data_IF_037584042737
#
_entry.id   IF_037584042737
#
_cell.length_a   1.000
_cell.length_b   1.000
_cell.length_c   1.000
_cell.angle_alpha   90.00
_cell.angle_beta   90.00
_cell.angle_gamma   90.00
#
_symmetry.space_group_name_H-M   'P 1'
#
loop_
_entity.id
_entity.type
_entity.pdbx_description
1 polymer ?
#
# COMPACT_ATOMS: atom_id res chain seq x y z
N UNK A 1 1.46 19.60 -26.37
CA UNK A 1 0.59 20.26 -25.68
C UNK A 1 -0.32 19.76 -25.11
N UNK A 2 -0.62 19.83 -24.02
CA UNK A 2 -1.36 19.27 -22.77
C UNK A 2 -3.30 19.29 -23.05
N UNK A 3 -3.58 18.81 -23.17
CA UNK A 3 -5.47 18.97 -23.60
C UNK A 3 -6.00 19.01 -22.49
N UNK A 4 -7.14 20.08 -22.75
CA UNK A 4 -7.79 20.22 -21.77
C UNK A 4 -8.95 19.20 -21.29
N UNK A 5 -9.66 18.74 -20.02
CA UNK A 5 -10.45 17.77 -20.03
C UNK A 5 -11.95 18.44 -20.76
N UNK A 6 -12.15 19.27 -20.70
CA UNK A 6 -13.32 19.72 -22.04
C UNK A 6 -12.98 19.60 -23.54
N UNK A 7 -12.23 19.55 -23.55
CA UNK A 7 -11.59 19.15 -25.09
C UNK A 7 -12.03 17.59 -25.37
N UNK A 8 -11.64 16.57 -24.60
CA UNK A 8 -11.85 15.06 -24.49
C UNK A 8 -13.47 15.03 -25.54
N UNK A 9 -13.51 13.90 -25.87
CA UNK A 9 -14.65 13.36 -26.34
C UNK A 9 -15.16 12.70 -24.80
N UNK A 10 -15.53 13.35 -24.08
CA UNK A 10 -16.76 12.78 -22.89
C UNK A 10 -18.18 13.25 -22.64
N UNK A 11 -18.81 12.66 -22.23
CA UNK A 11 -20.07 12.90 -21.77
C UNK A 11 -20.48 14.34 -20.70
N UNK A 12 -21.00 15.39 -20.46
CA UNK A 12 -20.80 16.79 -19.99
C UNK A 12 -20.90 16.37 -18.65
N UNK A 13 -21.66 14.84 -17.85
CA UNK A 13 -21.41 14.63 -17.11
C UNK A 13 -19.90 14.10 -17.05
N UNK A 14 -19.39 13.24 -16.87
CA UNK A 14 -17.47 12.77 -16.84
C UNK A 14 -16.97 13.97 -16.80
N UNK A 15 -16.85 14.96 -17.60
CA UNK A 15 -16.46 16.04 -17.84
C UNK A 15 -16.86 17.08 -16.36
N UNK A 16 -17.59 17.27 -15.94
CA UNK A 16 -18.02 17.72 -14.85
C UNK A 16 -17.60 16.75 -13.35
N UNK A 17 -18.06 16.11 -13.48
CA UNK A 17 -17.17 15.01 -11.88
C UNK A 17 -15.76 15.28 -12.06
N UNK A 18 -15.03 15.23 -13.50
CA UNK A 18 -13.96 15.11 -13.17
C UNK A 18 -13.28 16.49 -12.73
N UNK A 19 -13.59 17.85 -13.20
CA UNK A 19 -13.68 19.15 -12.84
C UNK A 19 -14.12 19.22 -11.24
N UNK A 20 -15.04 18.61 -10.44
CA UNK A 20 -15.15 18.38 -9.53
C UNK A 20 -14.44 18.06 -8.56
N UNK A 21 -13.77 16.75 -8.83
CA UNK A 21 -12.66 16.06 -8.28
C UNK A 21 -10.99 16.61 -8.71
N UNK A 22 -10.90 18.01 -9.26
CA UNK A 22 -9.52 18.82 -9.64
C UNK A 22 -9.00 18.26 -10.59
N UNK A 23 -10.10 17.51 -12.03
CA UNK A 23 -9.17 17.39 -12.83
C UNK A 23 -9.01 18.43 -13.71
N UNK A 24 -8.19 19.11 -14.48
CA UNK A 24 -8.20 19.63 -15.69
C UNK A 24 -7.78 19.97 -16.58
N UNK A 25 -6.86 19.24 -16.74
CA UNK A 25 -5.91 18.38 -17.82
C UNK A 25 -5.88 17.18 -17.85
N UNK A 26 -5.79 17.25 -19.09
CA UNK A 26 -5.54 15.26 -19.47
C UNK A 26 -4.25 15.10 -18.69
N UNK A 27 -2.64 15.74 -18.21
CA UNK A 27 -1.91 15.66 -17.50
C UNK A 27 -2.24 14.96 -16.47
N UNK A 28 -3.12 15.58 -15.52
CA UNK A 28 -3.65 15.30 -14.28
C UNK A 28 -4.18 14.01 -14.14
N UNK A 29 -4.44 13.52 -15.31
CA UNK A 29 -4.75 11.88 -15.51
C UNK A 29 -3.74 11.23 -15.58
N UNK A 30 -2.49 10.74 -15.89
CA UNK A 30 -1.39 10.54 -16.65
C UNK A 30 -1.25 9.76 -15.24
N UNK A 31 -1.02 10.26 -14.18
CA UNK A 31 -0.33 9.55 -12.90
C UNK A 31 -1.24 8.68 -12.05
N UNK A 32 -2.64 8.32 -12.40
CA UNK A 32 -3.49 7.19 -12.07
C UNK A 32 -3.83 6.40 -12.61
N UNK A 33 -3.79 5.03 -12.31
CA UNK A 33 -4.65 3.81 -12.91
C UNK A 33 -5.77 4.09 -12.06
N UNK A 34 -6.49 2.85 -12.12
CA UNK A 34 -7.99 2.51 -12.35
C UNK A 34 -8.02 2.59 -10.34
N UNK A 35 -7.53 2.12 -9.93
CA UNK A 35 -7.74 2.20 -8.37
C UNK A 35 -7.71 3.47 -7.59
N UNK A 36 -6.42 4.39 -8.32
CA UNK A 36 -6.15 5.88 -7.26
C UNK A 36 -7.08 6.28 -7.73
N UNK A 37 -7.85 6.43 -8.98
CA UNK A 37 -8.95 7.41 -9.55
C UNK A 37 -9.87 7.09 -9.08
N UNK A 38 -10.12 6.03 -8.51
CA UNK A 38 -11.83 5.57 -8.16
C UNK A 38 -11.73 6.09 -6.17
N UNK A 39 -10.13 6.44 -5.41
CA UNK A 39 -10.35 6.46 -4.49
C UNK A 39 -10.55 8.09 -4.41
N UNK A 40 -10.40 8.84 -5.43
CA UNK A 40 -11.11 10.76 -5.48
C UNK A 40 -12.74 10.39 -5.48
N UNK A 41 -13.13 9.52 -5.89
CA UNK A 41 -14.74 9.60 -6.08
C UNK A 41 -15.29 9.71 -5.30
N UNK A 42 -16.20 11.00 -4.80
CA UNK A 42 -17.31 10.44 -3.38
C UNK A 42 -17.83 9.57 -4.04
N UNK A 43 -18.65 9.14 -2.68
CA UNK A 43 -19.17 7.79 -2.69
C UNK A 43 -20.49 7.65 -3.41
N UNK A 44 -20.77 7.60 -4.67
CA UNK A 44 -21.77 7.56 -5.25
C UNK A 44 -21.62 7.10 -6.58
N UNK A 45 -22.02 5.46 -6.34
CA UNK A 45 -21.61 4.50 -7.36
C UNK A 45 -21.80 4.18 -8.00
N UNK A 46 -23.17 4.70 -8.97
CA UNK A 46 -23.57 4.31 -10.31
C UNK A 46 -22.69 5.23 -11.22
N UNK A 47 -22.30 6.76 -11.00
CA UNK A 47 -21.85 7.01 -12.28
C UNK A 47 -20.20 6.58 -12.36
N UNK A 48 -19.72 6.25 -11.39
CA UNK A 48 -18.50 5.64 -11.53
C UNK A 48 -17.80 4.50 -12.67
N UNK A 49 -18.48 3.84 -12.93
CA UNK A 49 -18.61 2.38 -13.93
C UNK A 49 -18.61 3.32 -15.11
N UNK A 50 -19.38 4.35 -15.67
CA UNK A 50 -19.74 4.82 -16.85
C UNK A 50 -18.72 5.83 -17.22
N UNK A 51 -18.09 6.64 -16.50
CA UNK A 51 -16.89 7.39 -16.52
C UNK A 51 -15.73 7.08 -16.74
N UNK A 52 -15.84 5.73 -16.04
CA UNK A 52 -14.64 5.07 -16.33
C UNK A 52 -14.39 4.07 -18.12
N UNK A 53 -15.52 3.78 -18.18
CA UNK A 53 -15.66 3.11 -19.19
C UNK A 53 -15.47 4.67 -20.17
N UNK A 54 -15.85 5.60 -20.38
CA UNK A 54 -15.72 6.63 -21.26
C UNK A 54 -14.03 6.63 -21.10
N UNK A 55 -13.66 6.86 -20.04
CA UNK A 55 -12.39 7.30 -20.14
C UNK A 55 -11.50 6.31 -21.13
N UNK A 56 -11.70 4.88 -20.76
CA UNK A 56 -11.35 3.31 -21.00
C UNK A 56 -11.43 3.82 -22.70
N UNK A 57 -12.65 4.11 -23.28
CA UNK A 57 -12.60 4.45 -24.55
C UNK A 57 -12.00 5.21 -25.22
N UNK A 58 -11.70 6.50 -24.43
CA UNK A 58 -11.04 7.36 -24.90
C UNK A 58 -9.77 7.46 -24.80
N UNK A 59 -8.75 5.95 -24.22
CA UNK A 59 -7.81 6.18 -24.43
C UNK A 59 -7.19 6.60 -23.19
N UNK A 60 -7.29 7.34 -22.04
CA UNK A 60 -6.92 8.14 -20.82
C UNK A 60 -6.36 7.00 -19.80
N UNK A 61 -7.49 5.82 -20.29
CA UNK A 61 -7.08 5.00 -18.57
C UNK A 61 -6.96 3.79 -19.33
N UNK A 62 -6.10 3.20 -19.04
CA UNK A 62 -5.37 1.58 -19.48
C UNK A 62 -6.15 0.18 -19.05
N UNK A 63 -6.68 -0.33 -19.10
CA UNK A 63 -7.55 -1.14 -18.72
C UNK A 63 -6.57 -2.32 -17.46
N UNK A 64 -7.06 -3.21 -16.64
CA UNK A 64 -6.41 -3.92 -16.26
C UNK A 64 -5.91 -5.09 -17.63
N UNK A 65 -5.10 -5.50 -17.14
CA UNK A 65 -5.02 -7.29 -18.21
C UNK A 65 -5.87 -7.65 -17.74
N UNK A 66 -6.63 -8.67 -18.70
CA UNK A 66 -7.49 -9.63 -18.40
C UNK A 66 -8.83 -9.22 -17.79
N UNK A 67 -9.16 -7.74 -18.80
CA UNK A 67 -10.41 -6.77 -18.10
C UNK A 67 -11.75 -7.23 -18.37
N UNK A 68 -12.30 -8.00 -17.47
CA UNK A 68 -13.42 -8.78 -17.64
C UNK A 68 -14.10 -7.81 -16.25
N UNK A 69 -15.35 -7.30 -16.77
CA UNK A 69 -16.02 -6.36 -16.49
C UNK A 69 -16.91 -7.01 -15.31
N UNK A 70 -17.17 -6.77 -13.97
CA UNK A 70 -17.96 -7.43 -13.05
C UNK A 70 -19.46 -7.40 -13.47
N UNK A 71 -20.00 -6.68 -14.47
CA UNK A 71 -20.95 -6.36 -15.05
C UNK A 71 -21.49 -7.13 -16.11
N UNK A 72 -20.52 -7.62 -16.93
CA UNK A 72 -20.72 -8.87 -18.24
C UNK A 72 -20.56 -10.43 -17.56
N UNK A 73 -20.38 -10.56 -16.16
CA UNK A 73 -20.10 -11.67 -15.22
C UNK A 73 -21.15 -12.41 -14.67
N UNK A 74 -22.37 -13.72 -15.33
CA UNK A 74 -23.04 -13.94 -14.25
C UNK A 74 -22.92 -14.13 -12.79
N UNK A 75 -23.31 -13.58 -12.11
CA UNK A 75 -23.33 -13.75 -10.62
C UNK A 75 -24.20 -13.38 -9.52
N UNK A 76 -24.07 -13.74 -8.22
CA UNK A 76 -25.19 -13.71 -7.37
C UNK A 76 -25.01 -11.87 -6.81
N UNK A 77 -26.68 -11.44 -6.72
CA UNK A 77 -27.01 -10.09 -6.61
C UNK A 77 -26.15 -9.62 -5.22
N UNK A 78 -25.77 -11.07 -4.68
CA UNK A 78 -24.79 -10.72 -3.06
C UNK A 78 -23.18 -10.18 -3.45
N UNK A 79 -23.06 -11.13 -4.44
CA UNK A 79 -21.29 -11.02 -5.09
C UNK A 79 -21.45 -9.97 -5.41
N UNK A 80 -22.02 -9.35 -6.88
CA UNK A 80 -21.71 -8.16 -7.45
C UNK A 80 -21.76 -6.89 -6.69
N UNK A 81 -22.80 -6.95 -5.36
CA UNK A 81 -23.11 -5.57 -4.70
C UNK A 81 -21.91 -5.16 -4.05
N UNK A 82 -21.11 -6.71 -3.29
CA UNK A 82 -20.00 -6.58 -2.00
C UNK A 82 -18.86 -6.26 -3.46
N UNK A 83 -18.67 -6.58 -4.34
CA UNK A 83 -17.66 -6.23 -5.54
C UNK A 83 -17.86 -4.45 -5.60
N UNK A 84 -19.07 -4.46 -6.23
CA UNK A 84 -19.37 -2.95 -6.18
C UNK A 84 -19.35 -2.11 -5.58
N UNK A 85 -19.76 -2.41 -4.40
CA UNK A 85 -19.73 -1.32 -3.18
C UNK A 85 -17.98 -1.22 -2.61
N UNK A 86 -17.14 -2.43 -3.07
CA UNK A 86 -15.50 -2.04 -2.78
C UNK A 86 -14.86 -1.56 -3.92
N UNK A 87 -15.74 -1.05 -4.93
CA UNK A 87 -15.27 -0.69 -6.13
C UNK A 87 -14.49 -1.30 -7.18
N UNK A 88 -14.37 -2.64 -7.15
CA UNK A 88 -14.17 -3.62 -7.87
C UNK A 88 -15.37 -3.76 -9.04
N UNK A 89 -14.54 -3.00 -10.19
CA UNK A 89 -15.30 -2.96 -11.52
C UNK A 89 -14.95 -4.41 -12.55
N UNK A 90 -13.60 -5.21 -12.33
CA UNK A 90 -12.96 -5.91 -12.98
C UNK A 90 -12.66 -7.21 -11.81
N UNK A 91 -12.49 -8.27 -12.91
CA UNK A 91 -12.44 -9.31 -12.08
C UNK A 91 -10.83 -9.04 -11.79
N UNK A 92 -10.01 -8.68 -12.48
CA UNK A 92 -8.39 -8.62 -12.27
C UNK A 92 -8.23 -8.07 -11.13
N UNK A 93 -9.00 -7.25 -10.78
CA UNK A 93 -8.26 -6.34 -8.99
C UNK A 93 -8.25 -7.67 -8.38
N UNK A 94 -9.37 -8.51 -8.11
CA UNK A 94 -9.48 -9.51 -7.45
C UNK A 94 -8.02 -10.01 -6.66
N UNK A 95 -7.33 -10.13 -7.85
CA UNK A 95 -5.55 -11.19 -7.56
C UNK A 95 -4.76 -9.92 -6.92
N UNK A 96 -5.35 -8.65 -6.75
CA UNK A 96 -4.42 -7.48 -6.07
C UNK A 96 -4.43 -7.51 -4.36
N UNK A 97 -5.56 -8.21 -4.24
CA UNK A 97 -6.05 -8.61 -3.03
C UNK A 97 -6.09 -10.47 -2.63
N UNK A 98 -5.27 -10.65 -1.24
CA UNK A 98 -5.23 -12.26 -0.68
C UNK A 98 -7.06 -12.78 -0.95
N UNK A 99 -6.88 -13.91 -0.81
CA UNK A 99 -8.67 -14.60 0.04
C UNK A 99 -8.52 -14.20 1.07
N UNK A 100 -7.73 -13.82 2.16
CA UNK A 100 -7.67 -13.31 3.20
C UNK A 100 -8.51 -12.04 3.67
N UNK A 101 -8.43 -11.37 2.51
CA UNK A 101 -8.61 -9.74 2.38
C UNK A 101 -9.96 -9.45 1.87
N UNK A 102 -10.15 -11.10 0.99
CA UNK A 102 -11.54 -10.59 0.52
C UNK A 102 -13.11 -11.06 0.94
N UNK A 103 -11.83 -12.07 2.04
CA UNK A 103 -13.09 -12.98 3.25
C UNK A 103 -13.07 -11.88 4.12
N UNK A 104 -12.88 -10.55 4.62
CA UNK A 104 -13.19 -9.60 4.92
C UNK A 104 -13.76 -8.96 5.18
N UNK A 105 -14.18 -8.83 3.66
CA UNK A 105 -15.24 -7.55 2.87
C UNK A 105 -16.71 -7.48 3.74
N UNK A 106 -17.07 -7.06 3.94
CA UNK A 106 -18.66 -7.05 4.47
C UNK A 106 -19.55 -7.38 4.03
N UNK A 107 -20.55 -8.63 4.60
CA UNK A 107 -20.82 -8.83 3.77
C UNK A 107 -20.98 -10.41 2.89
N UNK A 108 -19.45 -10.55 2.45
CA UNK A 108 -19.01 -11.89 2.31
C UNK A 108 -18.86 -12.76 3.05
N UNK A 109 -19.68 -13.54 3.12
CA UNK A 109 -19.60 -15.40 3.50
C UNK A 109 -18.85 -16.44 2.82
N UNK A 110 -18.98 -17.43 3.93
CA UNK A 110 -18.44 -18.35 3.02
C UNK A 110 -18.95 -18.82 1.39
N UNK A 111 -20.16 -18.88 1.36
CA UNK A 111 -20.95 -19.38 0.34
C UNK A 111 -20.54 -18.95 -1.20
N UNK A 112 -20.12 -17.12 -0.40
CA UNK A 112 -20.36 -16.06 -1.44
C UNK A 112 -18.76 -16.28 -1.88
N UNK A 113 -17.52 -16.31 -1.04
CA UNK A 113 -16.30 -16.45 -1.64
C UNK A 113 -15.95 -17.41 -2.42
N UNK A 114 -16.91 -18.55 -2.10
CA UNK A 114 -16.64 -20.00 -2.93
C UNK A 114 -17.36 -19.45 -4.16
N UNK A 115 -18.64 -19.13 -4.86
CA UNK A 115 -18.85 -18.63 -5.78
C UNK A 115 -17.51 -17.10 -6.33
N UNK A 116 -16.87 -16.63 -5.87
CA UNK A 116 -16.16 -15.62 -6.10
C UNK A 116 -14.83 -16.40 -6.55
N UNK A 117 -14.49 -17.72 -6.32
CA UNK A 117 -13.60 -18.47 -6.17
C UNK A 117 -13.52 -19.32 -7.69
N UNK A 118 -14.86 -19.29 -7.82
CA UNK A 118 -14.92 -20.56 -8.72
C UNK A 118 -15.14 -19.57 -9.97
N UNK A 119 -15.73 -18.10 -9.94
CA UNK A 119 -15.56 -17.12 -10.81
C UNK A 119 -14.18 -16.97 -11.52
N UNK A 120 -13.57 -16.79 -10.51
CA UNK A 120 -12.05 -16.27 -10.69
C UNK A 120 -11.72 -17.26 -11.67
N UNK A 121 -11.51 -18.71 -10.76
CA UNK A 121 -10.85 -19.46 -11.76
C UNK A 121 -11.58 -19.68 -13.32
N UNK A 122 -12.97 -19.91 -13.41
CA UNK A 122 -13.23 -19.75 -15.03
C UNK A 122 -12.57 -18.70 -15.91
N UNK A 123 -12.33 -17.37 -15.04
CA UNK A 123 -11.57 -16.49 -15.60
C UNK A 123 -10.25 -16.34 -16.13
N UNK A 124 -9.51 -17.61 -15.17
CA UNK A 124 -8.11 -17.65 -15.49
C UNK A 124 -7.59 -16.33 -14.17
N UNK A 125 -8.21 -16.20 -13.52
CA UNK A 125 -7.81 -15.31 -12.96
C UNK A 125 -7.41 -16.22 -10.95
N UNK A 126 -6.02 -15.87 -10.59
CA UNK A 126 -5.46 -16.72 -9.72
C UNK A 126 -5.94 -15.68 -8.45
N UNK A 127 -6.19 -16.32 -7.28
CA UNK A 127 -6.33 -15.24 -6.34
C UNK A 127 -5.41 -16.08 -5.08
N UNK A 128 -4.42 -15.34 -4.64
CA UNK A 128 -3.21 -15.97 -3.44
C UNK A 128 -4.03 -15.69 -2.32
N UNK A 129 -3.30 -16.57 -1.31
CA UNK A 129 -3.62 -17.15 -0.07
C UNK A 129 -1.90 -16.50 0.83
N UNK A 130 -2.22 -15.97 1.98
CA UNK A 130 -1.20 -15.25 2.48
C UNK A 130 -1.47 -15.95 3.79
N UNK A 131 -2.14 -17.62 4.25
CA UNK A 131 -2.03 -17.75 5.24
C UNK A 131 -1.07 -18.73 5.61
N UNK A 132 0.19 -19.27 4.81
CA UNK A 132 0.87 -20.02 4.95
C UNK A 132 2.36 -19.03 5.72
N UNK A 133 2.21 -17.67 5.23
CA UNK A 133 2.72 -16.88 5.73
C UNK A 133 2.77 -16.28 7.06
N UNK A 134 1.39 -16.14 7.38
CA UNK A 134 0.64 -15.81 8.80
C UNK A 134 1.34 -17.33 9.64
N UNK A 135 1.01 -18.36 9.49
CA UNK A 135 1.66 -19.30 10.11
C UNK A 135 3.01 -19.50 10.62
N UNK A 136 3.78 -19.41 8.99
CA UNK A 136 5.45 -19.58 9.32
C UNK A 136 5.95 -18.06 10.38
N UNK A 137 5.09 -16.88 10.34
CA UNK A 137 5.05 -15.74 11.25
C UNK A 137 5.07 -15.92 12.51
N UNK A 138 3.81 -16.80 12.96
CA UNK A 138 3.27 -16.91 14.61
C UNK A 138 3.82 -16.89 15.40
N UNK A 139 4.87 -17.35 15.50
CA UNK A 139 5.64 -17.55 16.79
C UNK A 139 6.82 -16.58 16.89
N UNK A 140 6.67 -15.31 16.24
CA UNK A 140 7.54 -14.43 16.35
C UNK A 140 7.08 -13.18 17.04
N UNK A 141 5.34 -13.11 16.66
CA UNK A 141 4.41 -12.08 17.35
C UNK A 141 4.86 -11.20 16.81
N UNK A 142 5.28 -10.97 15.75
CA UNK A 142 5.66 -9.13 14.79
C UNK A 142 4.45 -8.75 14.65
N UNK A 143 4.40 -7.24 15.04
CA UNK A 143 3.32 -6.52 14.53
C UNK A 143 2.89 -6.70 13.43
N UNK A 144 2.26 -7.23 12.51
CA UNK A 144 2.04 -7.50 11.14
C UNK A 144 0.32 -7.44 11.58
N UNK A 145 -0.43 -6.20 10.59
CA UNK A 145 -1.68 -6.22 10.20
C UNK A 145 -1.94 -7.41 9.11
N UNK A 146 -3.45 -7.46 8.48
CA UNK A 146 -3.64 -7.98 6.89
C UNK A 146 -2.72 -7.27 6.19
N UNK A 147 -2.67 -6.11 6.40
CA UNK A 147 -2.24 -5.36 5.20
C UNK A 147 -0.69 -5.76 5.03
N UNK A 148 0.16 -5.76 5.93
CA UNK A 148 1.75 -5.97 6.03
C UNK A 148 1.78 -7.69 5.49
N UNK A 149 1.01 -8.46 5.75
CA UNK A 149 0.95 -9.47 5.10
C UNK A 149 0.92 -9.90 3.88
N UNK A 150 0.01 -8.87 2.72
CA UNK A 150 0.15 -8.75 1.50
C UNK A 150 1.24 -8.13 0.76
N UNK A 151 1.78 -6.84 1.61
CA UNK A 151 2.93 -6.20 1.40
C UNK A 151 4.38 -7.72 1.53
N UNK A 152 3.99 -8.45 2.38
CA UNK A 152 4.95 -9.29 2.47
C UNK A 152 4.59 -10.43 1.14
N UNK A 153 3.62 -11.30 0.79
CA UNK A 153 3.16 -11.46 -0.50
C UNK A 153 4.50 -11.17 -1.39
N UNK A 154 3.66 -9.62 -1.71
CA UNK A 154 4.30 -8.99 -2.90
C UNK A 154 5.89 -8.55 -2.81
N UNK A 155 6.28 -8.87 -1.91
CA UNK A 155 8.13 -8.89 -1.45
C UNK A 155 8.61 -10.12 -1.59
N UNK A 156 7.57 -11.50 -1.61
CA UNK A 156 7.91 -12.70 -2.05
C UNK A 156 9.01 -13.11 -0.87
N UNK A 157 8.42 -12.42 0.44
CA UNK A 157 8.50 -13.06 2.09
C UNK A 157 7.99 -14.12 2.72
N UNK A 158 8.02 -15.35 2.47
CA UNK A 158 7.41 -16.71 3.29
C UNK A 158 7.60 -16.87 4.75
N UNK A 159 9.20 -16.48 4.68
CA UNK A 159 9.63 -17.19 6.11
C UNK A 159 10.59 -15.88 6.71
N UNK A 160 11.28 -16.47 7.96
CA UNK A 160 12.06 -15.00 9.12
C UNK A 160 13.01 -15.49 8.09
N UNK A 161 13.72 -16.19 7.39
CA UNK A 161 15.36 -16.10 6.50
C UNK A 161 14.76 -15.06 5.53
N UNK A 162 13.35 -15.13 4.77
CA UNK A 162 13.86 -14.20 3.80
C UNK A 162 13.86 -13.11 3.55
N UNK A 163 13.52 -12.47 4.92
CA UNK A 163 13.75 -10.87 5.60
C UNK A 163 15.33 -10.66 5.26
N UNK A 164 16.71 -11.30 5.66
CA UNK A 164 18.03 -11.42 4.88
C UNK A 164 18.15 -10.87 3.07
N UNK A 165 17.00 -11.03 2.59
CA UNK A 165 16.79 -10.59 1.27
C UNK A 165 16.47 -9.24 1.08
N UNK A 166 16.38 -8.01 1.80
CA UNK A 166 15.66 -7.16 1.79
C UNK A 166 16.38 -6.13 2.28
N UNK A 167 16.35 -4.91 2.13
CA UNK A 167 16.89 -3.99 3.26
C UNK A 167 15.66 -3.25 4.29
N UNK A 168 16.61 -2.66 5.36
CA UNK A 168 15.77 -1.78 6.13
C UNK A 168 14.56 -1.03 6.02
N UNK A 169 14.87 -0.56 4.65
CA UNK A 169 13.70 0.24 4.02
C UNK A 169 12.55 -0.11 3.45
N UNK A 170 12.86 -1.26 2.49
CA UNK A 170 12.07 -2.78 2.46
C UNK A 170 10.94 -3.04 3.31
N UNK A 171 11.50 -3.46 4.45
CA UNK A 171 10.95 -3.11 5.77
C UNK A 171 9.75 -2.39 5.81
N UNK A 172 10.58 -1.02 6.05
CA UNK A 172 9.70 0.26 5.99
C UNK A 172 8.76 0.81 5.46
N UNK A 173 8.54 0.03 3.91
CA UNK A 173 7.84 0.38 2.82
C UNK A 173 6.55 -0.58 3.46
N UNK A 174 6.98 -2.08 3.57
CA UNK A 174 6.07 -3.45 4.03
C UNK A 174 5.32 -2.71 5.24
N UNK A 175 5.62 -2.46 6.38
CA UNK A 175 4.77 -1.76 7.22
C UNK A 175 4.38 -0.30 6.81
N UNK A 176 4.07 0.23 5.92
CA UNK A 176 3.55 1.30 5.38
C UNK A 176 4.16 2.62 5.67
N UNK A 177 5.21 2.40 5.78
CA UNK A 177 6.04 3.56 6.18
C UNK A 177 5.69 4.01 7.78
N UNK A 178 5.10 3.15 8.91
CA UNK A 178 4.73 3.51 9.83
C UNK A 178 5.97 3.30 10.78
N UNK A 179 6.87 4.40 11.29
CA UNK A 179 8.20 4.20 11.97
C UNK A 179 8.02 3.31 12.94
N UNK A 180 7.48 3.54 13.86
CA UNK A 180 7.22 2.70 15.06
C UNK A 180 6.81 1.24 14.79
N UNK A 181 6.08 0.84 13.89
CA UNK A 181 5.65 -0.45 13.53
C UNK A 181 7.00 -1.02 12.81
N UNK A 182 8.08 -0.76 12.25
CA UNK A 182 8.96 -0.84 11.60
C UNK A 182 10.13 -1.19 12.67
N UNK A 183 10.15 -0.15 13.36
CA UNK A 183 11.39 -0.42 14.27
C UNK A 183 10.91 -1.74 14.81
N UNK A 184 10.01 -2.01 15.44
CA UNK A 184 9.39 -2.96 16.55
C UNK A 184 9.49 -4.46 16.08
N UNK A 185 8.91 -4.10 14.24
CA UNK A 185 9.43 -5.31 13.67
C UNK A 185 10.97 -5.05 13.40
N UNK A 186 11.89 -4.97 13.24
CA UNK A 186 13.29 -5.00 13.45
C UNK A 186 13.74 -5.31 14.22
N UNK A 187 13.66 -4.91 15.32
CA UNK A 187 14.08 -5.85 16.52
C UNK A 187 13.55 -6.92 16.66
N UNK A 188 12.52 -7.22 16.47
CA UNK A 188 12.22 -8.98 16.59
C UNK A 188 12.98 -9.78 15.84
N UNK A 189 12.80 -9.19 14.41
CA UNK A 189 13.60 -10.14 13.37
C UNK A 189 14.96 -9.65 13.70
N UNK A 190 15.86 -9.13 14.30
CA UNK A 190 17.45 -8.81 14.87
C UNK A 190 17.31 -9.69 15.82
N UNK A 191 16.53 -10.22 16.73
CA UNK A 191 16.55 -10.71 17.69
C UNK A 191 16.62 -12.80 17.29
N UNK A 192 15.83 -12.49 15.91
CA UNK A 192 15.58 -14.10 15.71
C UNK A 192 16.82 -14.46 14.34
N UNK A 193 17.80 -13.49 14.56
CA UNK A 193 19.24 -13.57 13.92
C UNK A 193 18.93 -13.14 12.49
N UNK A 194 17.91 -11.87 11.92
CA UNK A 194 17.67 -11.53 10.45
C UNK A 194 18.83 -10.58 10.84
N UNK A 195 19.61 -10.23 9.51
CA UNK A 195 20.74 -9.39 9.17
C UNK A 195 20.47 -9.08 7.33
N UNK A 196 19.56 -7.76 7.79
CA UNK A 196 18.87 -7.16 6.49
C UNK A 196 20.57 -6.55 5.54
N UNK A 197 19.75 -6.46 4.90
CA UNK A 197 20.81 -5.69 3.64
C UNK A 197 21.47 -4.52 3.60
N UNK A 198 22.64 -3.79 3.31
CA UNK A 198 22.85 -2.50 3.49
C UNK A 198 21.63 -1.81 2.44
N UNK A 199 21.29 -0.57 3.19
CA UNK A 199 21.33 0.61 2.17
C UNK A 199 21.60 2.08 2.70
N UNK A 200 21.21 2.70 1.80
CA UNK A 200 21.87 3.77 1.77
C UNK A 200 21.87 5.27 2.31
N UNK A 201 20.52 5.42 3.16
CA UNK A 201 20.34 6.21 4.70
C UNK A 201 19.64 5.47 6.02
N UNK A 202 20.47 4.44 6.48
CA UNK A 202 19.81 4.46 7.83
C UNK A 202 19.16 4.62 8.23
N UNK A 203 17.98 3.89 8.59
CA UNK A 203 16.94 4.13 10.27
C UNK A 203 18.16 4.55 11.57
N UNK A 204 17.17 5.36 12.57
CA UNK A 204 18.29 6.01 13.53
C UNK A 204 18.15 4.67 14.46
N UNK A 205 16.78 4.11 14.54
CA UNK A 205 16.73 2.58 15.20
C UNK A 205 17.71 1.65 14.78
N UNK A 206 18.36 1.13 13.67
CA UNK A 206 18.97 0.72 13.32
C UNK A 206 20.77 0.68 13.82
N UNK A 207 20.97 2.31 14.68
CA UNK A 207 21.99 2.73 15.53
C UNK A 207 21.83 2.96 16.91
N UNK A 208 20.70 3.27 17.36
CA UNK A 208 20.58 3.76 18.25
C UNK A 208 19.19 2.80 18.93
N UNK A 209 19.27 3.04 20.56
CA UNK A 209 18.65 2.30 21.20
C UNK A 209 16.92 2.65 21.02
N UNK A 210 16.04 1.42 20.67
CA UNK A 210 14.92 2.21 20.48
C UNK A 210 13.64 3.32 21.11
N UNK A 211 14.22 3.44 22.37
CA UNK A 211 13.93 4.69 23.01
C UNK A 211 14.43 5.83 22.60
N UNK A 212 15.67 6.41 22.60
CA UNK A 212 15.76 7.52 21.93
C UNK A 212 15.69 7.27 20.25
N UNK A 213 15.64 6.38 19.42
CA UNK A 213 15.06 6.35 18.41
C UNK A 213 13.62 6.90 18.13
N UNK A 214 13.05 6.59 18.78
CA UNK A 214 11.55 6.91 19.20
C UNK A 214 11.17 8.52 19.54
N UNK A 215 12.34 8.86 20.68
CA UNK A 215 12.19 10.46 20.85
C UNK A 215 12.43 11.12 19.94
N UNK A 216 13.66 10.88 19.11
CA UNK A 216 14.04 11.53 17.97
C UNK A 216 12.78 11.42 17.01
N UNK A 217 12.42 10.36 16.66
CA UNK A 217 10.77 10.44 15.80
C UNK A 217 9.91 11.42 15.85
N UNK A 218 9.71 10.91 17.21
CA UNK A 218 7.95 11.54 17.43
C UNK A 218 8.10 13.02 18.00
N UNK A 219 9.17 13.28 19.16
CA UNK A 219 9.89 15.06 19.30
C UNK A 219 10.11 15.85 18.26
N UNK A 220 11.15 14.70 17.46
CA UNK A 220 12.38 15.70 16.58
C UNK A 220 11.94 15.75 15.13
N UNK A 221 10.66 14.51 14.70
CA UNK A 221 10.81 14.25 13.21
C UNK A 221 12.03 13.67 12.54
N UNK A 222 13.10 13.52 13.34
CA UNK A 222 13.94 12.60 12.33
C UNK A 222 13.74 11.22 12.93
N UNK A 223 14.17 10.96 11.69
CA UNK A 223 13.73 9.17 11.66
C UNK A 223 15.51 8.38 10.75
N UNK A 224 16.01 8.99 10.33
CA UNK A 224 17.12 8.29 9.47
C UNK A 224 18.32 9.65 9.84
N UNK A 225 19.53 9.20 8.73
CA UNK A 225 20.89 9.78 9.50
C UNK A 225 20.87 10.60 8.67
N UNK A 226 20.48 10.21 7.40
CA UNK A 226 20.33 11.81 6.56
C UNK A 226 19.81 12.90 7.10
N UNK A 227 18.48 12.71 7.37
CA UNK A 227 17.86 13.75 8.09
C UNK A 227 18.60 14.42 9.17
N UNK A 228 18.91 13.96 10.22
CA UNK A 228 20.07 13.92 11.34
C UNK A 228 21.28 15.17 10.65
N UNK A 229 21.83 14.45 10.05
CA UNK A 229 22.89 15.30 9.22
C UNK A 229 22.47 16.63 8.80
N UNK A 230 21.02 16.70 8.36
CA UNK A 230 20.67 17.93 7.85
C UNK A 230 20.27 18.93 8.81
N UNK A 231 20.07 18.37 9.86
CA UNK A 231 19.91 19.62 11.11
C UNK A 231 21.16 20.50 11.16
N UNK A 232 20.83 21.71 11.61
CA UNK A 232 22.11 22.63 12.13
C UNK A 232 22.10 22.07 13.24
N UNK A 233 23.50 22.34 13.74
CA UNK A 233 24.31 22.42 14.64
C UNK A 233 23.48 23.11 15.81
N UNK A 234 23.26 24.42 16.01
CA UNK A 234 22.04 24.73 17.18
C UNK A 234 21.05 23.67 17.72
N UNK A 235 20.37 23.11 16.66
CA UNK A 235 19.53 22.12 16.69
C UNK A 235 19.43 21.36 17.45
N UNK A 236 20.67 20.65 16.91
CA UNK A 236 21.14 19.30 17.62
C UNK A 236 21.62 19.82 19.06
N UNK A 237 21.84 20.48 19.55
CA UNK A 237 22.50 21.37 21.02
C UNK A 237 21.00 21.60 21.78
N UNK A 238 20.07 22.24 21.10
CA UNK A 238 18.72 21.86 21.47
C UNK A 238 18.03 21.21 22.18
N UNK A 239 18.63 19.59 21.60
CA UNK A 239 17.87 18.67 21.86
C UNK A 239 17.97 18.14 23.04
N UNK A 240 16.81 17.52 23.85
CA UNK A 240 17.34 17.11 25.43
C UNK A 240 18.40 16.30 25.49
N UNK A 241 19.19 16.97 26.76
CA UNK A 241 20.61 16.61 27.33
C UNK A 241 20.62 15.02 27.62
N UNK A 242 19.73 14.23 27.98
CA UNK A 242 19.20 12.87 27.31
C UNK A 242 19.76 11.92 26.49
N UNK A 243 19.51 12.90 25.30
CA UNK A 243 19.86 11.77 24.23
C UNK A 243 21.02 12.26 23.26
N UNK A 244 21.41 13.58 23.54
CA UNK A 244 22.30 14.87 23.12
C UNK A 244 23.49 13.42 22.71
N UNK A 245 24.40 13.04 23.41
CA UNK A 245 25.40 12.38 23.72
C UNK A 245 25.22 11.28 22.17
N UNK A 246 24.02 10.54 22.61
CA UNK A 246 24.13 9.62 21.42
C UNK A 246 23.70 10.01 20.15
N UNK A 247 23.30 10.90 19.96
CA UNK A 247 22.79 11.69 18.34
C UNK A 247 24.34 12.28 18.53
N UNK A 248 25.06 12.95 19.22
CA UNK A 248 26.71 13.40 18.92
C UNK A 248 27.63 12.34 18.42
N UNK A 249 27.48 11.28 18.78
CA UNK A 249 28.04 9.67 18.76
C UNK A 249 27.95 9.14 16.86
N UNK A 250 26.54 9.45 16.89
CA UNK A 250 25.69 8.81 15.08
C UNK A 250 26.43 9.56 14.48
N UNK A 251 26.87 11.50 14.61
CA UNK A 251 26.87 12.85 14.01
C UNK A 251 28.78 12.10 13.74
N UNK A 252 29.53 11.71 14.38
CA UNK A 252 30.67 11.44 14.66
C UNK A 252 31.28 10.22 13.50
N UNK A 253 30.54 9.21 13.59
CA UNK A 253 30.76 8.09 12.99
C UNK A 253 30.44 8.43 11.11
N UNK A 254 31.67 8.00 10.47
CA UNK A 254 32.25 8.38 9.44
C UNK A 254 31.72 7.15 8.50
#
# INVERSE_FOLDING_TARGET
MDLHIDELKLSYHAKNTLHELGFTMVSDLKGHDYVSLIQKFPLKRHCVYSIIQELNGAGYLLSPDNAVSIYDVPMSKRLFHILERNYFLYLSQLSLCSKEELAGLRNLGAQTMIELEEICQAHHIELHSVHSIKENLAQYHLPFTSRHYEALYKYNIASIDDFNKITTHDLHIICQQYYYDTMKAYYILKDNGVVFQAWEDKYLFELLSGKIAQILSGKYRIDTISKLRSCSEKYVESMSSAILPSVKAVLTDK
#
